data_IF_129394746219
#
_entry.id   IF_129394746219
#
_cell.length_a   1.000
_cell.length_b   1.000
_cell.length_c   1.000
_cell.angle_alpha   90.00
_cell.angle_beta   90.00
_cell.angle_gamma   90.00
#
_symmetry.space_group_name_H-M   'P 1'
#
loop_
_entity.id
_entity.type
_entity.pdbx_description
1 polymer ?
#
# COMPACT_ATOMS: atom_id res chain seq x y z
N UNK A 1 12.19 0.80 6.45
CA UNK A 1 10.88 0.01 5.73
C UNK A 1 9.61 0.66 5.83
N UNK A 2 8.27 1.39 5.61
CA UNK A 2 7.49 1.75 6.08
C UNK A 2 6.83 0.80 7.10
N UNK A 3 6.00 1.20 8.67
CA UNK A 3 5.72 0.55 9.83
C UNK A 3 4.64 -0.21 8.87
N UNK A 4 4.57 -1.80 9.35
CA UNK A 4 3.28 -2.40 9.14
C UNK A 4 2.26 -1.77 9.51
N UNK A 5 0.79 -2.71 8.87
CA UNK A 5 -0.14 -2.46 9.73
C UNK A 5 -0.37 -3.23 10.88
N UNK A 6 0.19 -4.58 11.22
CA UNK A 6 0.81 -5.25 12.22
C UNK A 6 1.43 -4.68 13.50
N UNK A 7 2.44 -3.82 12.79
CA UNK A 7 3.36 -2.96 13.84
C UNK A 7 2.56 -1.71 14.56
N UNK A 8 1.82 -1.33 13.43
CA UNK A 8 1.18 -0.26 14.11
C UNK A 8 -0.54 -0.90 14.93
N UNK A 9 -0.73 -1.85 14.71
CA UNK A 9 -1.88 -2.03 15.72
C UNK A 9 -1.13 -2.95 16.76
N UNK A 10 0.16 -3.44 16.69
CA UNK A 10 0.70 -4.16 17.91
C UNK A 10 0.65 -2.69 18.96
N UNK A 11 1.47 -1.75 18.38
CA UNK A 11 1.82 -0.07 18.99
C UNK A 11 0.43 0.34 19.83
N UNK A 12 -0.76 0.60 18.96
CA UNK A 12 -1.54 0.60 19.21
C UNK A 12 -2.73 0.02 20.60
N UNK A 13 -2.63 -0.99 20.48
CA UNK A 13 -3.12 -2.00 21.41
C UNK A 13 -2.32 -2.27 22.74
N UNK A 14 -0.61 -1.87 22.59
CA UNK A 14 0.47 -1.75 24.12
C UNK A 14 0.00 -0.55 24.46
N UNK A 15 -0.15 0.68 23.62
CA UNK A 15 -0.86 2.06 24.48
C UNK A 15 -1.78 2.07 25.26
N UNK A 16 -3.00 1.23 23.98
CA UNK A 16 -4.00 1.42 25.13
C UNK A 16 -3.95 0.99 26.19
N UNK A 17 -3.64 -0.59 26.39
CA UNK A 17 -3.64 -1.66 27.57
C UNK A 17 -2.83 -0.76 28.83
N UNK A 18 -1.93 0.24 28.52
CA UNK A 18 -1.02 0.83 29.42
C UNK A 18 -2.79 2.17 30.24
N UNK A 19 -3.42 2.33 29.22
CA UNK A 19 -4.37 3.51 29.80
C UNK A 19 -5.19 3.04 29.78
N UNK A 20 -6.29 2.23 29.11
CA UNK A 20 -7.35 1.59 29.40
C UNK A 20 -7.76 1.60 30.93
N UNK A 21 -9.22 1.42 31.32
CA UNK A 21 -9.89 1.09 32.32
C UNK A 21 -10.37 -0.63 31.73
N UNK A 22 -9.85 -1.63 32.09
CA UNK A 22 -10.17 -2.87 31.84
C UNK A 22 -11.17 -3.41 32.06
N UNK A 23 -11.85 -2.96 33.17
CA UNK A 23 -13.48 -3.02 33.19
C UNK A 23 -14.43 -2.23 32.35
N UNK A 24 -13.84 -1.90 31.45
CA UNK A 24 -14.89 -1.34 30.59
C UNK A 24 -16.00 -2.38 29.65
N UNK A 25 -17.09 -1.66 29.89
CA UNK A 25 -18.44 -2.17 29.40
C UNK A 25 -19.41 -1.48 29.08
N UNK A 26 -20.61 -2.10 27.55
CA UNK A 26 -21.56 -1.45 27.20
C UNK A 26 -21.08 -0.55 26.41
N UNK A 27 -21.37 0.91 26.63
CA UNK A 27 -21.36 2.30 25.80
C UNK A 27 -20.04 2.70 26.23
N UNK A 28 -19.64 2.54 27.08
CA UNK A 28 -17.57 3.08 26.67
C UNK A 28 -16.95 2.30 26.62
N UNK A 29 -17.33 0.75 26.55
CA UNK A 29 -16.45 -0.07 25.77
C UNK A 29 -17.00 0.41 23.98
N UNK A 30 -17.90 0.61 23.65
CA UNK A 30 -18.33 0.73 22.33
C UNK A 30 -17.56 2.11 21.71
N UNK A 31 -17.48 3.10 22.57
CA UNK A 31 -16.74 4.31 21.97
C UNK A 31 -15.29 4.23 22.38
N UNK A 32 -14.19 2.86 23.12
CA UNK A 32 -13.63 2.93 22.96
C UNK A 32 -12.54 2.11 21.76
N UNK A 33 -13.82 1.52 21.36
CA UNK A 33 -14.20 0.67 19.91
C UNK A 33 -13.85 2.26 18.73
N UNK A 34 -14.90 3.14 18.67
CA UNK A 34 -14.59 3.70 17.73
C UNK A 34 -13.33 4.97 17.76
N UNK A 35 -12.92 5.09 18.93
CA UNK A 35 -11.52 5.80 19.00
C UNK A 35 -11.03 5.22 18.42
N UNK A 36 -10.69 3.87 18.44
CA UNK A 36 -9.46 2.86 17.61
C UNK A 36 -9.95 3.06 16.67
N UNK A 37 -10.72 2.76 16.29
CA UNK A 37 -10.90 2.53 15.16
C UNK A 37 -10.39 4.20 13.71
N UNK A 38 -10.51 4.98 14.53
CA UNK A 38 -10.13 6.84 14.29
C UNK A 38 -9.28 6.54 14.03
N UNK A 39 -8.48 6.41 15.23
CA UNK A 39 -6.71 5.59 15.43
C UNK A 39 -6.38 5.59 14.02
N UNK A 40 -6.96 4.01 13.59
CA UNK A 40 -6.35 3.22 12.46
C UNK A 40 -6.64 3.80 11.34
N UNK A 41 -7.53 4.79 11.06
CA UNK A 41 -8.11 5.77 9.80
C UNK A 41 -6.94 6.65 9.69
N UNK A 42 -6.98 7.22 10.78
CA UNK A 42 -5.63 8.19 10.89
C UNK A 42 -4.35 7.83 10.26
N UNK A 43 -4.15 6.21 11.27
CA UNK A 43 -2.93 5.92 10.65
C UNK A 43 -2.83 5.77 9.25
N UNK A 44 -3.47 5.15 8.79
CA UNK A 44 -3.64 4.88 7.20
C UNK A 44 -3.79 5.78 6.95
N UNK A 45 -4.83 7.02 6.48
CA UNK A 45 -4.39 8.39 5.60
C UNK A 45 -3.24 8.60 6.10
N UNK A 46 -2.16 8.76 6.83
CA UNK A 46 -0.83 9.11 6.36
C UNK A 46 0.21 8.49 5.72
N UNK A 47 -0.58 6.98 5.13
CA UNK A 47 0.22 6.20 4.42
C UNK A 47 0.21 6.71 3.05
N UNK A 48 1.57 7.15 2.60
CA UNK A 48 1.58 7.01 1.38
C UNK A 48 1.23 5.73 0.19
N UNK A 49 0.15 5.69 -0.42
CA UNK A 49 -0.77 4.99 -1.30
C UNK A 49 0.62 4.27 -2.25
N UNK A 50 1.39 5.10 -2.63
CA UNK A 50 2.68 4.46 -3.45
C UNK A 50 3.72 3.61 -2.58
N UNK A 51 4.18 1.89 -3.14
CA UNK A 51 4.39 0.96 -2.72
C UNK A 51 6.20 1.49 -3.28
N UNK A 52 7.23 1.12 -2.89
CA UNK A 52 8.68 1.62 -3.51
C UNK A 52 8.42 -0.14 -4.06
N UNK A 53 9.18 0.02 -4.99
CA UNK A 53 9.40 -1.48 -5.71
C UNK A 53 10.67 -2.40 -4.89
N UNK A 54 11.42 -1.33 -4.17
CA UNK A 54 11.97 -2.25 -3.37
C UNK A 54 11.61 -2.85 -1.53
N UNK A 55 10.36 -1.92 -1.49
CA UNK A 55 9.75 -2.18 0.14
C UNK A 55 8.99 -4.14 -0.71
N UNK A 56 8.39 -3.87 -1.66
CA UNK A 56 7.97 -5.37 -2.32
C UNK A 56 7.13 -5.06 -3.71
N UNK A 57 7.13 -5.86 -4.49
CA UNK A 57 7.15 -5.99 -5.96
C UNK A 57 5.35 -6.30 -5.92
N UNK A 58 4.86 -5.78 -6.93
CA UNK A 58 3.12 -6.26 -7.31
C UNK A 58 3.01 -7.73 -7.50
N UNK A 59 2.10 -8.22 -7.79
CA UNK A 59 1.73 -9.65 -7.91
C UNK A 59 1.92 -9.58 -9.81
N UNK A 60 2.74 -10.33 -10.48
CA UNK A 60 2.67 -10.36 -12.19
C UNK A 60 1.85 -10.91 -12.51
N UNK A 61 1.37 -9.81 -13.73
CA UNK A 61 0.53 -9.42 -14.90
C UNK A 61 0.12 -9.02 -14.13
N UNK A 62 -0.45 -8.10 -13.32
CA UNK A 62 -1.54 -7.41 -12.27
C UNK A 62 -1.11 -6.24 -12.81
N UNK A 63 -2.13 -5.67 -13.37
CA UNK A 63 -2.05 -3.85 -14.11
C UNK A 63 -2.33 -2.76 -13.01
N UNK A 64 -0.95 -2.03 -12.50
CA UNK A 64 -0.40 -1.37 -11.78
C UNK A 64 -0.32 0.20 -12.05
N UNK A 65 -0.25 1.16 -11.71
CA UNK A 65 0.11 2.49 -12.48
C UNK A 65 1.47 2.32 -11.67
N UNK A 66 2.08 2.99 -12.14
CA UNK A 66 3.89 3.22 -12.46
C UNK A 66 4.48 4.42 -12.08
N UNK A 67 5.26 4.75 -11.30
CA UNK A 67 6.01 5.94 -10.85
C UNK A 67 7.07 6.02 -11.67
N UNK A 68 7.67 6.43 -12.56
CA UNK A 68 8.96 6.62 -13.21
C UNK A 68 9.32 8.14 -13.37
N UNK A 69 10.11 7.79 -12.59
CA UNK A 69 11.13 8.89 -12.00
C UNK A 69 11.58 9.92 -13.70
N UNK A 70 12.23 9.34 -14.66
CA UNK A 70 13.23 9.90 -15.30
C UNK A 70 11.85 10.38 -16.57
N UNK A 71 10.78 10.02 -16.70
CA UNK A 71 9.48 9.99 -17.55
C UNK A 71 9.18 11.17 -18.03
N UNK A 72 8.89 12.28 -18.96
CA UNK A 72 8.13 13.27 -18.97
C UNK A 72 6.90 13.51 -18.38
N UNK A 73 5.96 12.24 -18.28
CA UNK A 73 4.73 12.45 -17.75
C UNK A 73 4.70 11.83 -16.30
N UNK A 74 5.68 11.26 -15.67
CA UNK A 74 6.48 9.99 -14.62
C UNK A 74 5.03 9.30 -14.35
N UNK A 75 3.93 9.05 -14.78
CA UNK A 75 2.89 7.74 -14.41
C UNK A 75 2.77 7.37 -15.82
N UNK A 76 2.62 5.95 -15.55
CA UNK A 76 2.40 5.29 -16.88
C UNK A 76 1.75 3.88 -16.07
N UNK A 77 0.66 3.43 -16.66
CA UNK A 77 0.23 2.01 -16.44
C UNK A 77 1.08 0.58 -17.42
N UNK A 78 1.33 -0.27 -16.24
CA UNK A 78 2.13 -1.23 -16.55
C UNK A 78 1.82 -2.77 -15.40
N UNK A 79 2.82 -3.76 -15.86
CA UNK A 79 2.38 -4.48 -14.98
C UNK A 79 4.03 -5.64 -15.22
N UNK A 80 4.27 -6.03 -13.89
CA UNK A 80 5.76 -7.06 -13.44
C UNK A 80 5.09 -8.11 -14.56
N UNK A 81 6.25 -8.20 -15.32
CA UNK A 81 6.33 -10.12 -15.85
C UNK A 81 6.56 -10.88 -15.04
N UNK A 82 5.80 -11.84 -15.47
CA UNK A 82 6.50 -13.28 -14.59
C UNK A 82 8.28 -14.04 -15.05
N UNK A 83 8.11 -13.65 -15.87
CA UNK A 83 9.36 -14.37 -16.38
C UNK A 83 9.97 -13.01 -18.02
N UNK A 84 10.73 -12.70 -17.56
CA UNK A 84 11.61 -11.39 -18.28
C UNK A 84 12.19 -11.86 -19.98
N UNK A 85 12.32 -13.44 -20.08
CA UNK A 85 12.34 -13.88 -21.34
C UNK A 85 13.66 -13.76 -22.37
N UNK A 86 13.69 -12.81 -23.61
CA UNK A 86 14.43 -12.33 -24.06
C UNK A 86 14.75 -10.99 -24.11
N UNK A 87 13.92 -10.00 -22.88
CA UNK A 87 13.75 -8.73 -22.86
C UNK A 87 14.84 -8.63 -21.70
N UNK A 88 15.61 -6.77 -21.69
CA UNK A 88 16.05 -6.55 -20.80
C UNK A 88 15.39 -5.96 -19.44
N UNK A 89 14.30 -5.63 -19.74
CA UNK A 89 13.20 -5.57 -18.48
C UNK A 89 12.40 -6.59 -18.07
N UNK A 90 11.79 -6.09 -16.49
CA UNK A 90 10.42 -6.86 -16.11
C UNK A 90 9.45 -6.21 -16.32
N UNK A 91 9.38 -4.93 -16.30
CA UNK A 91 8.13 -4.70 -16.21
C UNK A 91 7.79 -4.10 -17.86
N UNK A 92 6.69 -5.02 -18.26
CA UNK A 92 5.61 -4.10 -19.65
C UNK A 92 4.80 -3.00 -19.43
N UNK A 93 5.02 -1.75 -20.24
CA UNK A 93 4.34 -0.64 -19.75
C UNK A 93 3.19 -0.35 -20.94
N UNK A 94 1.85 0.02 -20.97
CA UNK A 94 1.12 0.23 -21.63
C UNK A 94 1.48 1.15 -22.63
N UNK A 95 2.79 1.98 -22.79
CA UNK A 95 3.08 2.83 -23.67
C UNK A 95 4.07 2.30 -24.96
N UNK A 96 4.32 0.85 -25.15
CA UNK A 96 5.09 -0.61 -25.65
C UNK A 96 6.11 -0.72 -25.07
N UNK A 97 6.74 0.20 -24.39
CA UNK A 97 8.24 0.12 -23.55
C UNK A 97 8.44 -1.28 -22.83
N UNK A 98 9.44 -1.83 -22.17
CA UNK A 98 9.94 -2.84 -21.22
C UNK A 98 10.92 -2.18 -21.07
N UNK A 99 11.08 -1.74 -19.57
CA UNK A 99 12.27 -0.89 -19.18
C UNK A 99 12.07 -1.48 -17.03
N UNK A 100 13.16 -1.29 -16.68
CA UNK A 100 13.27 -1.49 -14.99
C UNK A 100 14.07 -0.14 -14.51
N UNK A 101 14.40 0.45 -15.55
CA UNK A 101 15.69 1.37 -15.25
C UNK A 101 15.26 2.89 -14.00
N UNK A 102 14.26 3.11 -14.30
CA UNK A 102 13.11 4.33 -13.49
C UNK A 102 12.03 4.45 -12.88
N UNK A 103 11.01 3.50 -12.99
CA UNK A 103 10.38 2.96 -12.42
C UNK A 103 10.93 2.64 -10.74
N UNK A 104 10.03 3.61 -9.99
CA UNK A 104 10.26 3.50 -8.61
C UNK A 104 9.55 2.99 -7.17
N UNK A 105 8.40 3.42 -7.78
CA UNK A 105 7.10 3.19 -6.93
C UNK A 105 6.04 2.56 -8.22
N UNK A 106 4.80 1.82 -7.21
CA UNK A 106 3.79 1.75 -7.68
C UNK A 106 2.90 1.79 -6.84
N UNK A 107 1.61 1.59 -7.70
CA UNK A 107 0.07 2.00 -6.77
C UNK A 107 -0.42 1.07 -7.38
N UNK A 108 -1.57 0.13 -6.88
CA UNK A 108 -2.80 -0.44 -7.23
C UNK A 108 -3.48 -0.43 -7.61
N UNK A 109 -4.27 -0.87 -9.42
CA UNK A 109 -5.47 -0.23 -9.43
C UNK A 109 -6.20 -1.55 -9.36
N UNK A 110 -7.39 -0.92 -8.49
CA UNK A 110 -8.56 -1.77 -8.12
C UNK A 110 -10.02 -1.48 -8.86
N UNK A 111 -10.08 -2.76 -9.36
CA UNK A 111 -11.62 -2.76 -10.48
C UNK A 111 -12.70 -1.64 -9.39
N UNK A 112 -13.30 -1.10 -10.47
CA UNK A 112 -14.72 -0.21 -9.67
C UNK A 112 -15.67 -1.73 -9.01
N UNK A 113 -16.07 -1.07 -7.87
CA UNK A 113 -17.21 -1.74 -6.94
C UNK A 113 -18.50 -1.65 -8.09
N UNK A 114 -18.82 -2.51 -8.99
CA UNK A 114 -20.13 -2.96 -9.42
C UNK A 114 -21.16 -3.07 -8.49
N UNK A 115 -22.20 -1.46 -8.47
CA UNK A 115 -23.46 -2.53 -7.46
C UNK A 115 -24.22 -3.50 -7.91
#
# INVERSE_FOLDING_TARGET
MKQTVEEAASENILFNHRTVDRTLSGKDLAKFGEMNFVQGAEWKSKQSLWISVKERLPEPNKEVLLYDKNSIRHYVIGWLRRDKGYNKGMWALSNGWIEDKDITHWMPIDKPITE
#
